data_IF_920850578803
#
_entry.id   IF_920850578803
#
_cell.length_a   1.000
_cell.length_b   1.000
_cell.length_c   1.000
_cell.angle_alpha   90.00
_cell.angle_beta   90.00
_cell.angle_gamma   90.00
#
_symmetry.space_group_name_H-M   'P 1'
#
loop_
_entity.id
_entity.type
_entity.pdbx_description
1 polymer ?
#
# COMPACT_ATOMS: atom_id res chain seq x y z
N UNK A 1 -10.67 2.26 21.94
CA UNK A 1 -11.58 1.35 21.37
C UNK A 1 -12.20 0.66 22.21
N UNK A 2 -11.63 -0.24 22.50
CA UNK A 2 -12.24 -1.86 23.80
C UNK A 2 -13.19 -0.88 24.86
N UNK A 3 -12.67 -0.03 25.80
CA UNK A 3 -12.91 0.63 27.00
C UNK A 3 -13.53 1.36 26.87
N UNK A 4 -13.73 2.49 25.91
CA UNK A 4 -15.02 3.30 25.37
C UNK A 4 -16.07 2.03 24.99
N UNK A 5 -16.01 1.41 24.20
CA UNK A 5 -17.23 0.14 24.03
C UNK A 5 -17.81 -0.70 25.30
N UNK A 6 -16.93 -1.08 26.16
CA UNK A 6 -17.15 -1.06 27.72
C UNK A 6 -17.97 -0.64 28.28
N UNK A 7 -17.31 0.63 28.59
CA UNK A 7 -17.78 1.99 29.28
C UNK A 7 -19.14 2.05 28.71
N UNK A 8 -19.64 2.29 26.93
CA UNK A 8 -21.02 2.87 26.93
C UNK A 8 -22.12 1.15 26.67
N UNK A 9 -20.98 0.33 26.65
CA UNK A 9 -22.39 -0.92 26.74
C UNK A 9 -22.54 -1.34 28.29
N UNK A 10 -21.97 -0.73 29.46
CA UNK A 10 -22.31 -0.71 30.64
C UNK A 10 -22.54 0.16 31.09
N UNK A 11 -22.96 1.63 30.46
CA UNK A 11 -23.21 2.76 31.39
C UNK A 11 -23.93 2.51 32.45
N UNK A 12 -24.49 1.91 32.61
CA UNK A 12 -25.17 1.77 34.03
C UNK A 12 -24.23 1.62 35.26
N UNK A 13 -23.33 1.04 34.87
CA UNK A 13 -21.93 1.14 36.31
C UNK A 13 -21.68 2.53 36.51
N UNK A 14 -21.86 3.55 35.62
CA UNK A 14 -21.32 4.61 36.13
C UNK A 14 -22.32 5.76 36.80
N UNK A 15 -23.52 5.31 36.67
CA UNK A 15 -24.74 6.10 37.22
C UNK A 15 -24.64 5.92 38.28
N UNK A 16 -24.35 4.96 39.36
CA UNK A 16 -24.25 5.11 40.92
C UNK A 16 -22.43 5.67 40.98
N UNK A 17 -21.88 5.70 40.66
CA UNK A 17 -20.08 6.01 40.78
C UNK A 17 -20.34 7.30 40.66
N UNK A 18 -20.62 8.14 41.88
CA UNK A 18 -19.40 9.42 42.56
C UNK A 18 -18.63 9.91 42.96
N UNK A 19 -17.74 8.57 43.14
CA UNK A 19 -16.50 9.29 43.77
C UNK A 19 -15.36 8.48 42.61
N UNK A 20 -13.97 9.03 42.32
CA UNK A 20 -13.04 8.70 41.37
C UNK A 20 -12.64 7.33 41.44
N UNK A 21 -12.66 6.57 42.72
CA UNK A 21 -12.55 5.26 43.68
C UNK A 21 -13.15 4.76 42.97
N UNK A 22 -14.84 4.53 43.02
CA UNK A 22 -15.82 4.20 42.34
C UNK A 22 -15.70 4.31 41.22
N UNK A 23 -15.94 5.38 40.26
CA UNK A 23 -15.40 5.25 38.55
C UNK A 23 -14.52 4.13 38.00
N UNK A 24 -13.51 4.03 38.76
CA UNK A 24 -12.30 3.10 38.52
C UNK A 24 -12.49 1.81 39.03
N UNK A 25 -13.39 1.30 39.52
CA UNK A 25 -14.13 0.21 40.07
C UNK A 25 -15.22 -0.36 38.96
N UNK A 26 -16.31 0.74 38.68
CA UNK A 26 -17.05 1.12 37.68
C UNK A 26 -16.07 0.74 36.08
N UNK A 27 -15.24 1.26 35.95
CA UNK A 27 -14.40 1.13 34.58
C UNK A 27 -13.70 -0.41 34.99
N UNK A 28 -13.64 -1.03 35.78
CA UNK A 28 -13.07 -2.61 35.87
C UNK A 28 -13.51 -3.40 35.66
N UNK A 29 -14.97 -3.04 36.34
CA UNK A 29 -16.08 -4.23 35.87
C UNK A 29 -16.56 -4.39 34.68
N UNK A 30 -17.04 -3.06 33.97
CA UNK A 30 -17.29 -3.20 32.78
C UNK A 30 -16.65 -3.24 31.63
N UNK A 31 -14.71 -3.31 31.89
CA UNK A 31 -14.14 -4.02 31.04
C UNK A 31 -13.90 -5.62 31.14
N UNK A 32 -14.61 -5.87 32.35
CA UNK A 32 -14.62 -7.27 32.79
C UNK A 32 -15.81 -8.16 32.26
N UNK A 33 -16.81 -7.89 32.55
CA UNK A 33 -17.92 -8.22 31.98
C UNK A 33 -18.27 -8.04 30.15
N UNK A 34 -17.37 -6.97 29.43
CA UNK A 34 -17.52 -6.39 28.02
C UNK A 34 -16.64 -7.53 27.45
N UNK A 35 -15.57 -8.30 28.35
CA UNK A 35 -14.23 -9.54 27.77
C UNK A 35 -14.96 -10.62 27.33
N UNK A 36 -16.43 -11.01 28.72
CA UNK A 36 -16.85 -12.30 28.43
C UNK A 36 -17.84 -12.13 27.40
N UNK A 37 -18.33 -11.42 26.91
CA UNK A 37 -19.24 -10.79 25.89
C UNK A 37 -18.17 -11.31 24.51
N UNK A 38 -16.91 -10.98 24.68
CA UNK A 38 -16.44 -10.69 23.53
C UNK A 38 -15.78 -12.31 23.35
N UNK A 39 -15.59 -13.00 24.60
CA UNK A 39 -15.10 -14.44 24.53
C UNK A 39 -16.39 -15.07 24.03
N UNK A 40 -17.38 -15.26 24.57
CA UNK A 40 -18.64 -15.53 24.17
C UNK A 40 -18.71 -15.90 22.63
N UNK A 41 -18.77 -14.44 21.68
CA UNK A 41 -18.54 -13.87 20.34
C UNK A 41 -17.34 -14.85 19.76
N UNK A 42 -16.21 -14.54 20.12
CA UNK A 42 -15.20 -15.40 19.56
C UNK A 42 -15.30 -16.92 19.76
N UNK A 43 -15.79 -17.20 20.47
CA UNK A 43 -15.86 -18.68 20.25
C UNK A 43 -17.30 -18.94 19.33
N UNK A 44 -18.00 -18.76 19.20
CA UNK A 44 -19.47 -18.68 18.37
C UNK A 44 -18.64 -18.64 16.78
N UNK A 45 -17.73 -17.46 16.54
CA UNK A 45 -17.06 -17.50 15.35
C UNK A 45 -16.04 -18.26 15.26
N UNK A 46 -15.54 -18.97 15.82
CA UNK A 46 -14.34 -19.89 16.09
C UNK A 46 -13.30 -19.67 15.43
N UNK A 47 -12.60 -18.27 16.39
CA UNK A 47 -11.80 -17.61 15.74
C UNK A 47 -10.48 -18.03 15.69
N UNK A 48 -9.26 -17.87 15.37
CA UNK A 48 -8.17 -18.08 15.24
C UNK A 48 -7.18 -18.52 17.11
N UNK A 49 -7.84 -17.40 17.52
CA UNK A 49 -7.72 -16.95 19.08
C UNK A 49 -7.72 -17.99 20.07
N UNK A 50 -9.47 -18.52 19.56
CA UNK A 50 -9.86 -19.24 20.52
C UNK A 50 -9.03 -20.97 20.12
N UNK A 51 -8.76 -21.57 19.15
CA UNK A 51 -8.14 -22.44 18.64
C UNK A 51 -6.14 -22.49 19.28
N UNK A 52 -5.73 -21.38 19.14
CA UNK A 52 -4.17 -20.78 20.06
C UNK A 52 -4.46 -20.73 21.45
N UNK A 53 -5.64 -20.50 22.03
CA UNK A 53 -5.46 -20.40 23.47
C UNK A 53 -5.84 -22.04 23.83
N UNK A 54 -7.06 -22.73 23.23
CA UNK A 54 -7.28 -24.38 23.26
C UNK A 54 -5.70 -25.02 23.37
N UNK A 55 -4.98 -24.46 22.50
CA UNK A 55 -4.10 -25.66 21.32
C UNK A 55 -4.01 -26.92 21.00
N UNK A 56 -5.44 -26.60 19.81
CA UNK A 56 -5.76 -27.10 18.84
C UNK A 56 -5.37 -26.24 17.59
N UNK A 57 -3.95 -25.95 17.38
CA UNK A 57 -3.32 -25.41 16.54
C UNK A 57 -3.70 -25.74 14.86
N UNK A 58 -3.92 -27.51 14.80
CA UNK A 58 -4.08 -28.17 13.78
C UNK A 58 -5.34 -28.06 13.24
N UNK A 59 -6.18 -27.13 14.30
CA UNK A 59 -7.84 -27.05 13.32
C UNK A 59 -7.51 -25.89 13.04
N UNK A 60 -6.83 -25.06 12.94
CA UNK A 60 -6.40 -23.72 12.22
C UNK A 60 -6.44 -23.98 10.42
N UNK A 61 -7.58 -23.87 10.02
CA UNK A 61 -8.37 -23.61 8.65
C UNK A 61 -7.29 -22.40 7.53
N UNK A 62 -5.79 -22.95 7.00
CA UNK A 62 -5.63 -21.67 6.42
C UNK A 62 -6.68 -20.53 5.54
N UNK A 63 -7.49 -21.24 4.54
CA UNK A 63 -8.02 -20.60 3.74
C UNK A 63 -9.31 -19.42 4.75
N UNK A 64 -9.72 -19.67 5.69
CA UNK A 64 -10.45 -19.15 6.52
C UNK A 64 -10.07 -18.45 7.10
N UNK A 65 -8.56 -17.84 6.73
CA UNK A 65 -7.46 -16.55 7.35
C UNK A 65 -7.80 -15.39 6.78
N UNK A 66 -7.65 -14.39 7.61
CA UNK A 66 -8.13 -12.53 7.15
C UNK A 66 -6.54 -12.60 6.71
N UNK A 67 -6.50 -11.49 5.62
CA UNK A 67 -5.11 -10.89 4.86
C UNK A 67 -4.38 -10.44 6.61
N UNK A 68 -5.21 -9.73 7.21
CA UNK A 68 -3.94 -8.92 8.23
C UNK A 68 -3.86 -9.96 9.20
N UNK A 69 -4.44 -11.35 9.78
CA UNK A 69 -4.02 -12.40 10.86
C UNK A 69 -3.20 -13.43 9.89
N UNK A 70 -3.24 -13.49 8.63
CA UNK A 70 -2.27 -14.41 7.95
C UNK A 70 -0.91 -13.52 7.72
N UNK A 71 -1.00 -12.24 7.58
CA UNK A 71 0.64 -11.69 7.69
C UNK A 71 0.94 -11.50 8.72
N UNK A 72 0.52 -11.26 10.04
CA UNK A 72 0.73 -10.79 11.46
C UNK A 72 1.30 -12.43 11.86
N UNK A 73 0.58 -13.39 11.74
CA UNK A 73 0.80 -14.69 12.10
C UNK A 73 1.28 -15.69 11.73
N UNK A 74 1.46 -15.36 10.19
CA UNK A 74 2.27 -16.27 9.68
C UNK A 74 3.35 -17.39 9.73
N UNK A 75 4.84 -16.33 10.76
CA UNK A 75 5.49 -17.20 11.53
C UNK A 75 4.75 -17.97 12.63
N UNK A 76 4.02 -17.85 13.44
CA UNK A 76 3.34 -18.44 14.08
C UNK A 76 2.74 -20.10 13.94
N UNK A 77 1.98 -19.64 12.45
CA UNK A 77 1.06 -21.04 12.33
C UNK A 77 2.36 -21.39 11.36
N UNK A 78 3.26 -21.04 10.79
CA UNK A 78 4.51 -21.73 10.48
C UNK A 78 5.79 -22.47 11.46
N UNK A 79 5.30 -22.61 12.84
CA UNK A 79 6.00 -22.75 13.83
C UNK A 79 7.50 -22.40 14.13
N UNK A 80 7.77 -21.32 13.36
CA UNK A 80 9.18 -20.25 13.31
C UNK A 80 8.88 -19.09 14.14
N UNK A 81 10.17 -18.66 15.05
CA UNK A 81 10.62 -17.59 15.35
C UNK A 81 10.73 -16.40 14.42
N UNK A 82 11.33 -15.46 14.51
CA UNK A 82 11.78 -14.64 13.96
C UNK A 82 12.52 -14.71 12.80
N UNK A 83 13.30 -15.45 13.52
CA UNK A 83 14.95 -15.85 13.14
C UNK A 83 14.54 -16.93 12.06
N UNK A 84 13.70 -17.68 12.17
CA UNK A 84 13.32 -18.68 11.28
C UNK A 84 13.22 -20.16 12.23
N UNK A 85 13.76 -20.14 13.35
CA UNK A 85 13.70 -21.34 14.36
C UNK A 85 12.84 -22.04 14.56
N UNK A 86 12.64 -23.33 14.91
CA UNK A 86 11.45 -24.05 15.50
C UNK A 86 11.26 -22.92 16.95
N UNK A 87 9.99 -22.99 17.08
CA UNK A 87 8.89 -22.44 18.12
C UNK A 87 8.67 -23.31 19.48
N UNK A 88 7.99 -24.73 18.75
CA UNK A 88 7.64 -25.82 19.82
C UNK A 88 7.61 -27.01 19.14
N UNK A 89 8.11 -28.20 19.74
CA UNK A 89 7.78 -29.37 19.67
C UNK A 89 6.48 -30.32 19.65
N UNK A 90 5.56 -29.62 20.43
CA UNK A 90 4.16 -30.05 20.41
C UNK A 90 3.82 -30.26 18.87
N UNK A 91 3.45 -31.48 18.44
CA UNK A 91 2.90 -32.43 17.57
C UNK A 91 1.84 -31.39 17.04
N UNK A 92 0.66 -30.85 17.65
CA UNK A 92 -0.55 -30.20 17.30
C UNK A 92 0.63 -28.96 16.29
N UNK A 93 1.10 -28.20 16.82
CA UNK A 93 2.15 -27.06 15.92
C UNK A 93 2.97 -27.30 15.09
N UNK A 94 3.25 -28.66 15.10
CA UNK A 94 4.13 -29.22 13.54
C UNK A 94 3.40 -29.57 12.68
N UNK A 95 2.11 -29.64 12.85
CA UNK A 95 1.06 -30.16 12.26
C UNK A 95 0.13 -29.43 11.34
N UNK A 96 0.16 -28.02 12.42
CA UNK A 96 -0.39 -26.90 11.99
C UNK A 96 0.75 -26.43 11.07
N UNK A 97 2.15 -26.54 11.32
CA UNK A 97 2.83 -25.78 10.28
C UNK A 97 2.98 -26.27 9.01
N UNK A 98 3.02 -27.50 8.97
CA UNK A 98 2.84 -28.84 7.80
C UNK A 98 1.63 -28.53 6.36
N UNK A 99 0.01 -28.08 7.46
CA UNK A 99 -0.99 -27.82 6.76
C UNK A 99 -0.75 -26.16 6.03
N UNK A 100 0.28 -25.20 6.80
CA UNK A 100 0.28 -24.00 6.41
C UNK A 100 0.98 -23.99 5.12
N UNK A 101 2.41 -24.89 5.23
CA UNK A 101 3.55 -24.90 3.94
C UNK A 101 2.77 -25.80 3.19
N UNK A 102 2.01 -26.79 2.79
CA UNK A 102 1.42 -27.23 1.82
C UNK A 102 0.17 -26.41 1.20
N UNK A 103 -0.22 -25.41 1.74
CA UNK A 103 -1.42 -23.95 1.54
C UNK A 103 -0.54 -23.21 0.79
N UNK A 104 0.58 -22.77 1.05
CA UNK A 104 1.85 -21.76 0.72
C UNK A 104 2.50 -22.14 -0.43
N UNK A 105 2.58 -23.84 -0.69
CA UNK A 105 2.81 -24.46 -1.77
C UNK A 105 1.78 -24.09 -2.91
N UNK A 106 0.22 -24.05 -2.80
CA UNK A 106 -0.99 -24.69 -3.35
C UNK A 106 -0.61 -23.05 -3.68
N UNK A 107 -0.53 -22.16 -3.23
CA UNK A 107 -0.92 -20.90 -3.53
C UNK A 107 0.34 -20.60 -4.38
N UNK A 108 1.74 -20.89 -4.15
CA UNK A 108 2.90 -20.79 -4.98
C UNK A 108 2.49 -21.23 -6.68
N UNK A 109 1.78 -22.17 -6.61
CA UNK A 109 1.18 -22.80 -7.80
C UNK A 109 -0.12 -22.12 -8.30
N UNK A 110 -0.66 -21.38 -8.20
CA UNK A 110 -1.53 -20.97 -8.28
C UNK A 110 -2.96 -21.30 -8.05
N UNK A 111 -2.74 -22.80 -7.21
CA UNK A 111 -3.97 -23.42 -7.06
C UNK A 111 -5.02 -23.13 -6.17
N UNK A 112 -5.15 -22.28 -5.30
CA UNK A 112 -5.30 -21.01 -3.84
C UNK A 112 -4.87 -19.75 -4.02
N UNK A 113 -5.97 -19.09 -3.11
CA UNK A 113 -5.37 -17.35 -3.52
C UNK A 113 -5.21 -17.56 -1.50
N UNK A 114 -4.28 -17.06 -1.44
CA UNK A 114 -4.03 -16.17 0.04
C UNK A 114 -4.59 -14.57 -0.10
N UNK A 115 -5.17 -14.46 1.31
CA UNK A 115 -6.04 -13.32 0.98
C UNK A 115 -5.32 -11.69 1.73
N UNK A 116 -4.79 -11.25 0.83
CA UNK A 116 -3.50 -9.93 1.21
C UNK A 116 -4.09 -8.47 1.12
N UNK A 117 -5.71 -8.38 0.34
CA UNK A 117 -6.54 -7.08 -0.14
C UNK A 117 -6.50 -6.28 1.01
N UNK A 118 -5.73 -6.45 2.78
CA UNK A 118 -6.07 -5.49 3.64
C UNK A 118 -4.61 -5.03 4.12
N UNK A 119 -3.55 -5.55 3.45
CA UNK A 119 -2.39 -5.68 4.54
C UNK A 119 -1.42 -4.12 3.55
N UNK A 120 -0.80 -3.41 4.04
CA UNK A 120 -0.53 -1.85 3.94
C UNK A 120 0.78 -2.22 2.83
N UNK A 121 0.76 -1.28 1.86
CA UNK A 121 1.80 -1.07 1.16
C UNK A 121 3.54 -1.53 1.80
N UNK A 122 3.91 -0.66 2.93
CA UNK A 122 4.75 -0.61 3.35
C UNK A 122 5.08 -2.05 4.41
N UNK A 123 4.22 -2.60 4.60
CA UNK A 123 4.15 -3.80 5.51
C UNK A 123 4.47 -4.75 4.59
N UNK A 124 4.37 -5.34 3.23
CA UNK A 124 4.66 -5.59 2.02
C UNK A 124 6.42 -5.88 1.92
N UNK A 125 7.15 -4.26 1.71
CA UNK A 125 8.46 -4.56 1.47
C UNK A 125 8.92 -4.31 2.57
N UNK A 126 8.60 -4.15 4.05
CA UNK A 126 8.87 -4.56 5.59
C UNK A 126 9.65 -5.80 5.26
N UNK A 127 8.67 -6.36 4.74
CA UNK A 127 8.97 -7.84 5.35
C UNK A 127 9.59 -8.94 3.93
N UNK A 128 9.39 -8.54 2.90
CA UNK A 128 10.11 -8.67 1.57
C UNK A 128 11.76 -8.29 2.28
N UNK A 129 12.19 -6.92 2.38
CA UNK A 129 13.20 -6.68 2.90
C UNK A 129 14.02 -8.19 3.98
N UNK A 130 13.20 -8.10 5.32
CA UNK A 130 13.76 -8.84 6.25
C UNK A 130 13.69 -10.04 5.39
N UNK A 131 12.95 -10.87 4.33
CA UNK A 131 13.15 -12.21 4.11
C UNK A 131 14.36 -12.13 3.09
N UNK A 132 15.00 -10.99 2.48
CA UNK A 132 16.41 -10.90 1.60
C UNK A 132 17.56 -11.06 2.46
N UNK A 133 17.46 -10.14 3.74
CA UNK A 133 18.55 -10.23 5.09
C UNK A 133 18.76 -11.16 5.59
N UNK A 134 17.74 -12.48 5.30
CA UNK A 134 17.81 -13.58 5.98
C UNK A 134 17.97 -14.75 4.80
N UNK A 135 18.51 -14.39 3.52
CA UNK A 135 18.35 -15.31 2.68
C UNK A 135 17.37 -16.49 3.11
N UNK A 136 15.88 -15.88 2.84
CA UNK A 136 14.50 -16.49 2.96
C UNK A 136 14.11 -16.45 1.78
N UNK A 137 14.39 -16.21 0.96
CA UNK A 137 13.18 -15.28 -0.21
C UNK A 137 12.43 -16.90 -0.69
N UNK A 138 13.26 -17.99 -0.43
CA UNK A 138 12.09 -19.23 -1.55
C UNK A 138 11.47 -19.93 -0.06
N UNK A 139 11.58 -19.46 1.02
CA UNK A 139 10.44 -20.18 1.97
C UNK A 139 9.47 -19.45 2.02
N UNK A 140 8.65 -20.83 2.58
CA UNK A 140 7.10 -21.01 2.62
C UNK A 140 6.34 -19.46 2.97
N UNK A 141 7.26 -18.33 3.62
CA UNK A 141 7.10 -17.19 4.28
C UNK A 141 6.82 -16.29 2.91
N UNK A 142 7.84 -16.59 1.93
CA UNK A 142 7.93 -15.95 0.85
C UNK A 142 6.51 -16.28 -0.06
N UNK A 143 6.78 -17.44 -0.52
CA UNK A 143 5.24 -17.93 -0.93
C UNK A 143 3.90 -17.11 -0.68
N UNK A 144 3.93 -17.07 0.85
CA UNK A 144 2.75 -16.48 1.29
C UNK A 144 2.83 -15.18 1.18
N UNK A 145 3.81 -14.28 1.34
CA UNK A 145 3.66 -13.13 0.93
C UNK A 145 3.92 -12.65 -0.62
N UNK A 146 4.27 -13.65 -1.39
CA UNK A 146 4.16 -13.14 -2.76
C UNK A 146 2.76 -13.47 -3.15
N UNK A 147 1.82 -14.44 -2.70
CA UNK A 147 0.93 -14.78 -2.97
C UNK A 147 -0.10 -13.53 -2.38
N UNK A 148 -0.23 -13.04 -1.10
CA UNK A 148 -0.54 -11.44 -0.58
C UNK A 148 -0.73 -10.37 -1.31
N UNK A 149 0.31 -10.57 -2.13
CA UNK A 149 0.90 -9.70 -2.52
C UNK A 149 0.38 -9.29 -3.87
N UNK A 150 -0.27 -10.58 -4.89
CA UNK A 150 -0.69 -10.68 -6.26
C UNK A 150 -1.94 -10.50 -5.99
N UNK A 151 -3.05 -11.02 -4.79
CA UNK A 151 -4.02 -11.14 -4.30
C UNK A 151 -4.57 -9.52 -4.11
N UNK A 152 -3.78 -8.60 -3.17
CA UNK A 152 -3.43 -7.27 -3.31
C UNK A 152 -3.46 -6.67 -4.23
N UNK A 153 -2.87 -6.93 -4.98
CA UNK A 153 -2.50 -6.46 -6.86
C UNK A 153 -3.95 -6.61 -7.93
N UNK A 154 -4.36 -7.26 -7.38
CA UNK A 154 -6.03 -7.33 -8.15
C UNK A 154 -6.97 -6.45 -7.52
N UNK A 155 -6.35 -5.20 -6.35
CA UNK A 155 -7.59 -3.97 -6.20
C UNK A 155 -6.94 -3.27 -7.06
N UNK A 156 -6.11 -3.24 -7.99
CA UNK A 156 -5.52 -1.90 -8.71
C UNK A 156 -5.92 -2.39 -10.33
N UNK A 157 -6.61 -1.81 -11.12
CA UNK A 157 -6.61 -1.48 -12.30
C UNK A 157 -5.49 -1.14 -12.64
N UNK A 158 -5.53 -1.12 -14.21
CA UNK A 158 -4.59 -0.29 -15.08
C UNK A 158 -4.56 0.68 -15.07
N UNK A 159 -3.04 1.25 -15.27
CA UNK A 159 -2.60 2.70 -14.91
C UNK A 159 -2.45 3.16 -16.45
N UNK A 160 -2.83 3.96 -17.13
CA UNK A 160 -2.57 4.08 -18.02
C UNK A 160 -0.77 4.33 -18.77
N UNK A 161 -0.31 5.25 -19.09
CA UNK A 161 0.89 5.61 -19.41
C UNK A 161 1.79 5.70 -18.40
N UNK A 162 2.12 5.50 -16.92
CA UNK A 162 2.83 5.94 -15.85
C UNK A 162 3.86 5.38 -15.67
N UNK A 163 5.05 6.04 -15.02
CA UNK A 163 6.18 5.45 -14.94
C UNK A 163 6.53 6.28 -13.35
N UNK A 164 6.91 5.45 -12.33
CA UNK A 164 7.16 5.66 -10.77
C UNK A 164 9.34 5.94 -10.87
N UNK A 165 8.97 7.14 -10.19
CA UNK A 165 10.38 7.70 -9.60
C UNK A 165 10.34 7.26 -8.72
N UNK A 166 11.67 6.59 -7.44
CA UNK A 166 10.94 6.06 -6.49
C UNK A 166 12.61 6.52 -5.44
N UNK A 167 11.87 7.25 -4.49
CA UNK A 167 12.90 7.63 -3.71
C UNK A 167 13.75 6.97 -2.44
N UNK A 168 14.74 6.00 -2.52
CA UNK A 168 15.13 5.57 -1.03
C UNK A 168 16.71 6.16 -0.86
N UNK A 169 16.26 7.69 -0.74
CA UNK A 169 17.24 8.63 0.17
C UNK A 169 17.29 8.18 1.27
N UNK A 170 18.18 8.81 2.72
CA UNK A 170 18.22 8.45 3.73
C UNK A 170 17.30 9.21 4.43
N UNK A 171 16.60 10.03 4.30
CA UNK A 171 15.59 11.23 4.84
C UNK A 171 13.94 10.33 4.49
N UNK A 172 13.96 9.04 3.59
CA UNK A 172 13.11 8.06 3.91
C UNK A 172 13.12 7.30 4.44
N UNK A 173 14.13 6.58 5.01
CA UNK A 173 14.19 5.36 6.12
C UNK A 173 12.85 5.61 6.65
N UNK A 174 12.60 3.62 6.90
CA UNK A 174 11.39 3.41 7.72
C UNK A 174 10.09 2.91 6.89
N UNK A 175 9.42 3.29 6.92
CA UNK A 175 7.67 3.36 6.65
C UNK A 175 7.26 4.19 4.93
N UNK A 176 7.80 5.27 5.05
CA UNK A 176 8.13 5.93 3.52
C UNK A 176 9.07 5.16 2.54
N UNK A 177 10.04 5.07 3.06
CA UNK A 177 10.72 4.76 1.72
C UNK A 177 10.12 2.75 1.21
N UNK A 178 9.31 1.96 2.01
CA UNK A 178 9.17 0.80 1.67
C UNK A 178 7.51 1.19 1.14
N UNK A 179 6.73 2.25 1.75
CA UNK A 179 5.63 2.43 1.29
C UNK A 179 6.21 2.95 -0.63
N UNK A 180 7.49 3.72 -0.42
CA UNK A 180 8.00 4.18 -2.32
C UNK A 180 7.89 3.20 -2.85
N UNK A 181 9.28 2.20 -2.29
CA UNK A 181 9.06 0.37 -3.42
C UNK A 181 8.31 -0.32 -3.55
N UNK A 182 7.23 -0.36 -2.61
CA UNK A 182 6.06 -1.16 -2.90
C UNK A 182 5.09 -0.59 -4.28
N UNK A 183 4.49 1.34 -3.88
CA UNK A 183 4.28 2.32 -4.80
C UNK A 183 4.73 1.53 -6.13
N UNK A 184 5.90 2.05 -6.02
CA UNK A 184 7.01 2.08 -7.61
C UNK A 184 6.70 0.64 -7.89
N UNK A 185 6.72 -0.65 -7.07
CA UNK A 185 6.60 -1.68 -8.27
C UNK A 185 5.18 -1.88 -8.87
N UNK A 186 4.32 -1.38 -7.55
CA UNK A 186 2.72 -1.05 -7.77
C UNK A 186 2.15 -0.81 -9.67
N UNK A 187 3.21 0.14 -9.52
CA UNK A 187 2.90 1.23 -10.82
C UNK A 187 3.41 1.05 -12.18
N UNK A 188 4.49 -0.35 -11.81
CA UNK A 188 5.42 -0.97 -12.50
C UNK A 188 4.49 -1.90 -13.51
N UNK A 189 4.21 -2.79 -12.43
CA UNK A 189 3.06 -3.96 -13.01
C UNK A 189 1.73 -3.45 -13.67
N UNK A 190 1.47 -2.54 -13.07
CA UNK A 190 0.16 -1.90 -13.54
C UNK A 190 0.32 -1.39 -14.72
N UNK A 191 1.28 -0.51 -15.60
CA UNK A 191 2.08 0.53 -16.68
C UNK A 191 1.49 0.05 -17.48
N UNK A 192 1.27 0.57 -18.91
CA UNK A 192 1.36 0.09 -20.06
C UNK A 192 2.45 0.33 -20.37
N UNK A 193 3.80 1.24 -20.03
CA UNK A 193 4.91 1.35 -20.49
C UNK A 193 6.23 0.46 -19.65
N UNK A 194 5.68 -1.69 -19.21
CA UNK A 194 6.30 -2.20 -19.10
C UNK A 194 6.52 -2.09 -17.61
N UNK A 195 7.39 -3.08 -17.35
CA UNK A 195 7.99 -3.31 -15.48
C UNK A 195 9.28 -2.73 -15.05
N UNK A 196 8.85 -1.40 -15.36
CA UNK A 196 10.60 -0.17 -14.61
C UNK A 196 9.95 0.81 -13.93
N UNK A 197 11.02 1.09 -13.25
CA UNK A 197 10.85 2.12 -12.64
C UNK A 197 12.10 3.11 -12.81
N UNK A 198 11.89 4.20 -12.51
CA UNK A 198 13.25 5.26 -12.10
C UNK A 198 14.01 5.10 -11.03
N UNK A 199 15.01 4.98 -10.77
CA UNK A 199 15.94 5.76 -9.60
C UNK A 199 16.14 7.25 -9.18
N UNK A 200 15.51 7.87 -7.82
CA UNK A 200 15.74 9.17 -7.52
C UNK A 200 17.02 9.64 -7.45
N UNK A 201 18.11 9.58 -7.86
CA UNK A 201 19.44 9.60 -8.09
C UNK A 201 19.69 11.08 -8.91
N UNK A 202 21.18 11.88 -8.09
CA UNK A 202 21.59 12.87 -9.22
C UNK A 202 21.82 11.90 -10.90
N UNK A 203 21.86 11.08 -11.40
CA UNK A 203 22.28 10.29 -12.28
C UNK A 203 21.20 9.35 -12.36
N UNK A 204 19.94 9.52 -12.77
CA UNK A 204 18.94 8.57 -12.41
C UNK A 204 19.11 7.40 -13.72
N UNK A 205 18.71 6.35 -13.38
CA UNK A 205 18.86 5.41 -14.42
C UNK A 205 17.01 4.62 -14.08
N UNK A 206 17.37 3.53 -15.38
CA UNK A 206 15.86 2.69 -15.49
C UNK A 206 16.39 1.20 -14.38
N UNK A 207 15.29 1.11 -13.60
CA UNK A 207 15.58 -0.15 -13.11
C UNK A 207 14.51 -1.31 -14.05
N UNK A 208 14.92 -2.07 -14.93
CA UNK A 208 13.76 -2.84 -15.42
C UNK A 208 13.69 -4.24 -14.50
N UNK A 209 12.13 -4.74 -14.36
CA UNK A 209 11.46 -5.10 -13.54
C UNK A 209 11.14 -6.69 -14.26
N UNK A 210 11.39 -6.57 -15.82
CA UNK A 210 10.57 -7.85 -16.53
C UNK A 210 11.04 -9.33 -16.48
N UNK A 211 12.67 -9.34 -15.59
CA UNK A 211 13.00 -10.34 -15.44
C UNK A 211 12.92 -11.00 -13.92
N UNK A 212 11.55 -10.28 -13.52
CA UNK A 212 11.32 -10.55 -11.69
C UNK A 212 10.46 -11.54 -11.52
N UNK A 213 10.00 -12.67 -11.51
CA UNK A 213 9.47 -13.40 -10.92
C UNK A 213 8.21 -13.28 -10.19
N UNK A 214 8.45 -12.67 -9.14
CA UNK A 214 7.96 -12.09 -7.81
C UNK A 214 8.01 -10.81 -7.62
N UNK A 215 7.47 -10.79 -6.08
CA UNK A 215 7.47 -9.14 -5.94
C UNK A 215 8.70 -9.15 -5.05
N UNK A 216 9.28 -10.63 -4.36
CA UNK A 216 10.71 -10.54 -3.21
C UNK A 216 11.77 -9.79 -4.36
N UNK A 217 11.59 -10.26 -5.52
CA UNK A 217 12.62 -10.31 -6.54
C UNK A 217 12.85 -8.80 -6.73
N UNK A 218 11.33 -8.41 -7.05
CA UNK A 218 11.43 -6.56 -7.74
C UNK A 218 11.49 -6.22 -6.62
N UNK A 219 11.52 -6.34 -5.31
CA UNK A 219 11.80 -5.62 -3.93
C UNK A 219 13.61 -5.62 -4.05
N UNK A 220 13.89 -6.33 -4.39
CA UNK A 220 15.41 -6.88 -4.81
C UNK A 220 16.20 -6.20 -5.63
N UNK A 221 15.62 -6.19 -6.76
CA UNK A 221 15.65 -5.33 -7.64
C UNK A 221 15.97 -3.87 -7.69
N UNK A 222 15.13 -3.54 -7.12
CA UNK A 222 14.95 -1.67 -6.66
C UNK A 222 16.00 -1.66 -5.88
N UNK A 223 15.89 -2.61 -4.37
CA UNK A 223 16.92 -2.32 -3.40
C UNK A 223 18.53 -2.16 -4.05
N UNK A 224 18.93 -2.70 -4.69
CA UNK A 224 20.44 -2.85 -5.63
C UNK A 224 20.62 -1.89 -6.42
N UNK A 225 19.45 -1.18 -7.18
CA UNK A 225 20.14 0.24 -7.70
C UNK A 225 20.63 1.39 -6.76
N UNK A 226 21.33 1.47 -8.05
CA UNK A 226 22.38 3.05 -7.37
C UNK A 226 20.73 4.06 -6.90
N UNK A 227 21.11 4.60 -5.95
CA UNK A 227 20.81 5.57 -5.33
C UNK A 227 21.74 6.40 -4.88
N UNK A 228 21.37 7.75 -5.53
CA UNK A 228 22.23 9.02 -4.74
C UNK A 228 21.12 9.93 -4.24
N UNK A 229 21.97 10.88 -3.34
CA UNK A 229 21.74 11.86 -2.25
C UNK A 229 20.91 12.84 -2.84
N UNK A 230 20.92 13.17 -4.36
CA UNK A 230 20.65 14.01 -4.65
C UNK A 230 19.72 13.90 -6.22
N UNK A 231 18.57 14.75 -6.22
CA UNK A 231 17.61 14.40 -7.66
C UNK A 231 17.66 15.52 -8.19
N UNK A 232 17.77 15.21 -9.79
CA UNK A 232 17.83 15.68 -10.99
C UNK A 232 16.64 15.06 -11.85
N UNK A 233 15.84 16.50 -11.66
CA UNK A 233 14.21 16.08 -12.33
C UNK A 233 14.51 16.52 -14.19
N UNK A 234 15.09 17.27 -14.24
CA UNK A 234 15.93 17.54 -15.96
C UNK A 234 16.17 16.13 -16.13
N UNK A 235 17.18 15.74 -15.45
CA UNK A 235 17.75 14.32 -16.01
C UNK A 235 16.85 12.98 -16.41
N UNK A 236 16.01 13.10 -15.41
CA UNK A 236 14.91 12.01 -15.71
C UNK A 236 14.25 12.25 -16.57
N UNK A 237 13.64 13.48 -16.59
CA UNK A 237 12.75 13.65 -17.83
C UNK A 237 13.03 13.65 -19.18
N UNK A 238 15.15 14.12 -19.23
CA UNK A 238 15.13 13.73 -20.64
C UNK A 238 15.78 11.67 -20.59
N UNK A 239 15.86 11.80 -19.99
CA UNK A 239 16.27 9.80 -19.67
C UNK A 239 14.73 8.99 -20.31
N UNK A 240 13.63 9.76 -19.87
CA UNK A 240 12.04 9.09 -20.53
C UNK A 240 12.28 9.44 -22.28
N UNK A 241 12.45 11.19 -22.13
CA UNK A 241 12.50 11.03 -23.45
C UNK A 241 13.61 10.60 -24.24
N UNK A 242 14.43 10.17 -24.14
CA UNK A 242 15.68 9.21 -25.10
C UNK A 242 15.25 7.94 -25.00
N UNK A 243 14.63 7.33 -23.97
CA UNK A 243 13.77 5.95 -24.25
C UNK A 243 12.22 6.02 -25.34
N UNK A 244 11.98 7.39 -25.53
CA UNK A 244 10.78 7.77 -26.36
C UNK A 244 10.89 7.62 -27.77
N UNK A 245 12.56 8.26 -27.51
CA UNK A 245 13.33 8.41 -29.00
C UNK A 245 13.84 6.83 -29.56
N UNK A 246 14.46 6.56 -28.77
CA UNK A 246 15.35 5.20 -29.11
C UNK A 246 13.79 4.01 -29.12
N UNK A 247 12.95 3.82 -28.61
CA UNK A 247 11.96 3.11 -29.28
C UNK A 247 10.89 3.60 -30.14
N UNK A 248 11.38 4.90 -30.74
CA UNK A 248 10.45 5.26 -31.69
C UNK A 248 9.18 5.75 -31.37
N UNK A 249 8.99 5.60 -30.12
CA UNK A 249 7.41 5.94 -29.72
C UNK A 249 6.61 7.05 -30.65
N UNK A 250 5.32 7.21 -31.34
CA UNK A 250 4.73 7.93 -31.71
C UNK A 250 3.94 8.89 -30.53
N UNK A 251 3.29 10.32 -30.99
CA UNK A 251 3.57 11.39 -30.03
C UNK A 251 2.18 10.94 -29.42
N UNK A 252 1.08 9.85 -30.34
CA UNK A 252 0.09 9.42 -29.45
C UNK A 252 -0.05 8.41 -28.11
N UNK A 253 1.21 7.72 -28.48
CA UNK A 253 2.14 6.89 -27.35
C UNK A 253 2.34 6.88 -26.94
N UNK A 254 3.03 8.59 -26.13
CA UNK A 254 3.50 9.31 -25.12
C UNK A 254 2.30 10.57 -24.78
N UNK A 255 1.47 10.97 -25.24
CA UNK A 255 0.57 11.55 -24.89
C UNK A 255 -0.35 10.84 -23.39
N UNK A 256 -0.82 11.90 -22.30
CA UNK A 256 -0.99 11.76 -20.74
C UNK A 256 0.26 10.66 -20.72
N UNK A 257 1.38 10.88 -20.92
CA UNK A 257 2.34 10.10 -19.87
C UNK A 257 2.29 10.75 -18.55
N UNK A 258 2.65 10.15 -17.44
CA UNK A 258 2.58 10.67 -16.05
C UNK A 258 4.26 10.16 -15.23
N UNK A 259 4.85 10.89 -14.88
CA UNK A 259 5.59 10.40 -14.33
C UNK A 259 5.22 10.98 -12.35
N UNK A 260 5.49 9.95 -11.80
CA UNK A 260 5.00 9.33 -10.51
C UNK A 260 5.81 9.77 -9.46
N UNK A 261 6.32 10.82 -9.42
CA UNK A 261 7.67 10.65 -7.75
C UNK A 261 7.23 10.76 -6.37
N UNK A 262 8.04 9.39 -5.87
CA UNK A 262 7.26 8.98 -4.68
C UNK A 262 8.50 9.45 -3.54
N UNK A 263 8.50 10.56 -3.02
CA UNK A 263 9.17 10.98 -2.21
C UNK A 263 8.72 11.28 -0.93
N UNK A 264 9.82 11.76 0.14
CA UNK A 264 9.24 13.28 1.24
C UNK A 264 9.12 14.25 0.80
N UNK A 265 9.44 14.79 -0.28
CA UNK A 265 9.38 16.42 -0.99
C UNK A 265 10.56 16.81 -0.22
N UNK A 266 11.44 16.18 0.70
CA UNK A 266 13.07 16.81 0.65
C UNK A 266 13.98 16.97 -0.55
N UNK A 267 13.15 18.09 -1.24
CA UNK A 267 14.44 18.59 -2.85
C UNK A 267 14.94 19.56 -2.29
N UNK A 268 16.37 19.72 -3.09
CA UNK A 268 16.86 20.50 -2.65
C UNK A 268 16.29 21.96 -3.77
N UNK A 269 16.68 22.83 -2.95
CA UNK A 269 16.36 24.41 -3.27
C UNK A 269 16.91 24.63 -4.47
N UNK A 270 18.40 24.19 -4.98
CA UNK A 270 18.82 24.32 -6.20
C UNK A 270 17.55 24.21 -6.98
N UNK A 271 16.83 23.55 -7.30
CA UNK A 271 15.80 23.65 -8.44
C UNK A 271 14.31 24.86 -8.20
N UNK A 272 14.79 25.67 -7.79
CA UNK A 272 14.05 26.52 -7.68
C UNK A 272 13.25 27.65 -8.83
N UNK A 273 13.43 26.87 -10.15
CA UNK A 273 13.59 27.37 -11.36
C UNK A 273 12.93 26.31 -12.37
N UNK A 274 11.32 25.68 -11.28
CA UNK A 274 11.02 24.67 -11.54
C UNK A 274 10.21 24.79 -12.72
N UNK A 275 9.40 26.19 -12.87
CA UNK A 275 8.75 26.98 -14.03
C UNK A 275 9.69 26.87 -15.40
N UNK A 276 11.06 27.58 -15.08
CA UNK A 276 12.01 27.54 -16.32
C UNK A 276 12.23 26.22 -16.63
N UNK A 277 12.47 25.61 -15.79
CA UNK A 277 13.00 24.21 -16.29
C UNK A 277 11.80 23.41 -17.08
N UNK A 278 10.59 23.37 -16.59
CA UNK A 278 9.78 22.63 -17.48
C UNK A 278 9.64 23.19 -18.72
N UNK A 279 9.25 24.45 -18.88
CA UNK A 279 9.58 24.96 -20.50
C UNK A 279 11.01 24.56 -21.22
N UNK A 280 11.50 24.39 -20.48
CA UNK A 280 13.21 24.13 -21.15
C UNK A 280 12.82 22.47 -21.80
N UNK A 281 12.06 21.51 -20.71
CA UNK A 281 11.78 20.17 -21.13
C UNK A 281 10.47 20.30 -22.07
N UNK A 282 10.13 20.95 -22.21
CA UNK A 282 8.28 20.79 -22.96
C UNK A 282 9.06 21.46 -23.94
N UNK A 283 9.81 22.80 -24.22
CA UNK A 283 10.51 22.60 -25.73
C UNK A 283 10.78 21.51 -26.11
N UNK A 284 12.45 20.55 -25.12
CA UNK A 284 13.14 19.86 -26.17
C UNK A 284 12.05 18.85 -26.36
N UNK A 285 11.16 17.97 -25.67
CA UNK A 285 10.03 16.94 -25.93
C UNK A 285 9.05 17.56 -27.26
N UNK A 286 8.89 18.77 -27.80
CA UNK A 286 8.46 19.48 -28.53
C UNK A 286 8.85 19.29 -29.81
N UNK A 287 10.39 19.69 -29.73
CA UNK A 287 11.29 19.81 -30.74
C UNK A 287 11.72 18.34 -31.15
N UNK A 288 11.93 17.60 -30.37
CA UNK A 288 12.09 15.84 -30.80
C UNK A 288 10.93 15.43 -31.72
N UNK A 289 9.50 15.51 -30.83
CA UNK A 289 8.60 14.49 -32.10
C UNK A 289 8.79 15.79 -32.97
N UNK A 290 8.69 16.93 -33.22
CA UNK A 290 8.64 17.60 -34.90
C UNK A 290 9.66 16.80 -35.54
N UNK A 291 10.87 16.67 -34.94
CA UNK A 291 11.80 16.17 -35.77
C UNK A 291 12.10 14.87 -36.40
N UNK A 292 10.95 14.48 -35.47
CA UNK A 292 11.14 12.48 -36.14
C UNK A 292 9.77 12.03 -36.89
N UNK A 293 8.50 12.93 -36.18
CA UNK A 293 7.53 12.75 -36.48
C UNK A 293 6.59 13.96 -37.01
N UNK A 294 7.27 15.32 -37.44
CA UNK A 294 6.62 16.21 -37.69
C UNK A 294 5.36 16.57 -36.57
N UNK A 295 5.24 16.19 -35.73
CA UNK A 295 4.53 16.50 -34.54
C UNK A 295 5.14 16.50 -32.84
N UNK A 296 4.66 17.23 -32.39
CA UNK A 296 5.56 17.95 -30.76
C UNK A 296 5.05 16.34 -30.14
N UNK A 297 6.24 16.32 -29.16
CA UNK A 297 5.69 15.34 -28.23
C UNK A 297 5.40 15.94 -27.15
N UNK A 298 4.35 15.67 -25.99
CA UNK A 298 4.12 16.18 -24.81
C UNK A 298 4.81 15.67 -23.67
N UNK A 299 5.48 16.86 -22.84
CA UNK A 299 6.66 16.14 -21.69
C UNK A 299 5.34 15.31 -20.58
N UNK A 300 5.51 14.33 -20.03
CA UNK A 300 4.71 13.92 -19.07
C UNK A 300 4.26 14.65 -17.61
N UNK A 301 3.18 14.46 -17.68
CA UNK A 301 2.49 14.89 -16.06
C UNK A 301 3.57 14.97 -14.91
N UNK A 302 3.73 15.92 -13.97
CA UNK A 302 4.65 15.35 -13.09
C UNK A 302 3.73 15.18 -11.59
N UNK A 303 3.58 13.95 -11.29
CA UNK A 303 2.78 13.64 -10.05
C UNK A 303 3.80 14.00 -8.54
N UNK A 304 3.85 14.92 -7.68
CA UNK A 304 4.72 14.53 -6.64
C UNK A 304 3.72 14.00 -5.59
N UNK A 305 3.92 12.70 -5.27
CA UNK A 305 3.40 11.71 -4.02
C UNK A 305 4.15 12.46 -2.84
N UNK A 306 4.02 12.50 -1.68
CA UNK A 306 4.71 13.18 -0.28
C UNK A 306 4.21 11.41 0.69
N UNK A 307 4.99 10.64 0.76
CA UNK A 307 5.00 9.89 1.58
C UNK A 307 5.39 10.05 2.71
N UNK A 308 5.63 11.35 3.04
CA UNK A 308 5.84 11.36 4.72
C UNK A 308 5.09 13.32 5.10
N UNK A 309 5.17 13.07 6.63
CA UNK A 309 4.27 14.11 7.12
C UNK A 309 5.26 15.69 6.84
N UNK A 310 5.87 15.89 5.72
CA UNK A 310 6.59 16.85 5.65
C UNK A 310 5.77 18.08 5.26
N UNK A 311 5.92 19.68 5.39
CA UNK A 311 5.34 20.35 5.36
C UNK A 311 5.92 21.04 3.72
N UNK A 312 5.40 21.48 2.89
CA UNK A 312 5.79 21.99 1.36
C UNK A 312 6.27 20.92 -0.05
N UNK A 313 5.74 21.44 -1.09
CA UNK A 313 6.05 20.17 -2.35
C UNK A 313 6.98 21.54 -2.96
N UNK A 314 7.55 21.00 -4.03
CA UNK A 314 8.43 21.03 -5.18
C UNK A 314 7.73 22.51 -6.11
N UNK A 315 6.41 22.16 -6.21
CA UNK A 315 5.91 23.54 -7.13
C UNK A 315 4.83 23.75 -6.33
N UNK A 316 3.92 25.04 -7.07
CA UNK A 316 2.63 25.69 -6.36
C UNK A 316 0.99 24.69 -7.46
N UNK A 317 0.42 24.97 -6.52
CA UNK A 317 -1.05 24.09 -6.71
C UNK A 317 -1.46 24.54 -8.18
N UNK A 318 -1.02 26.30 -8.41
CA UNK A 318 -1.44 26.63 -9.77
C UNK A 318 -0.14 26.42 -11.39
N UNK A 319 0.32 25.49 -10.91
CA UNK A 319 1.46 25.63 -11.81
C UNK A 319 0.60 24.37 -12.89
N UNK A 320 0.91 24.71 -14.14
CA UNK A 320 0.69 23.88 -14.97
C UNK A 320 1.34 22.43 -15.29
N UNK A 321 1.01 21.60 -16.01
CA UNK A 321 1.41 19.90 -16.04
C UNK A 321 2.13 19.55 -14.90
N UNK A 322 1.76 19.89 -13.37
CA UNK A 322 2.18 19.56 -12.19
C UNK A 322 1.12 19.18 -11.19
N UNK A 323 0.70 17.87 -10.84
CA UNK A 323 -0.10 17.69 -9.37
C UNK A 323 0.52 17.25 -8.01
N UNK A 324 0.03 16.91 -6.81
CA UNK A 324 0.28 16.76 -5.93
C UNK A 324 -0.48 15.81 -4.51
N UNK A 325 0.31 14.73 -4.40
CA UNK A 325 -0.54 13.90 -3.70
C UNK A 325 0.06 13.79 -2.55
N UNK A 326 -0.46 13.35 -1.27
CA UNK A 326 -0.06 12.60 -0.09
C UNK A 326 -0.54 11.50 0.77
N UNK A 327 0.13 10.72 1.35
CA UNK A 327 -0.48 9.66 2.27
C UNK A 327 0.04 7.88 1.29
N UNK A 328 -0.08 7.22 1.59
CA UNK A 328 0.32 5.64 1.54
C UNK A 328 -0.83 5.27 0.99
N UNK A 329 -1.92 5.27 0.96
CA UNK A 329 -2.97 4.38 0.40
C UNK A 329 -2.89 4.44 -1.26
N UNK A 330 -2.64 2.80 -1.59
CA UNK A 330 -3.07 2.79 -2.48
C UNK A 330 -3.93 2.65 -3.62
N UNK A 331 -5.41 2.95 -2.97
CA UNK A 331 -6.48 3.14 -3.41
C UNK A 331 -6.49 4.19 -4.18
N UNK A 332 -5.53 5.49 -3.71
CA UNK A 332 -5.10 6.69 -4.48
C UNK A 332 -4.90 6.62 -6.36
N UNK A 333 -4.00 5.08 -6.21
CA UNK A 333 -3.58 4.94 -7.59
C UNK A 333 -5.23 4.29 -8.53
N UNK A 334 -6.17 3.87 -7.89
CA UNK A 334 -7.60 3.73 -8.80
C UNK A 334 -8.52 4.61 -9.27
N UNK A 335 -7.69 6.23 -8.33
CA UNK A 335 -8.40 7.25 -9.42
C UNK A 335 -7.55 7.56 -10.65
N UNK A 336 -6.21 6.93 -10.54
CA UNK A 336 -5.98 6.89 -12.32
C UNK A 336 -6.38 6.22 -12.99
N UNK A 337 -6.60 4.64 -12.49
CA UNK A 337 -7.15 3.85 -13.40
C UNK A 337 -8.92 4.07 -13.89
N UNK A 338 -9.62 5.16 -13.32
CA UNK A 338 -11.05 5.03 -13.67
C UNK A 338 -11.18 6.80 -14.86
N UNK A 339 -10.13 7.54 -14.42
CA UNK A 339 -10.64 8.88 -14.83
C UNK A 339 -9.36 9.62 -15.23
N UNK A 340 -8.00 8.86 -15.29
CA UNK A 340 -6.57 9.42 -15.31
C UNK A 340 -6.40 10.58 -15.05
N UNK A 341 -5.42 11.36 -15.41
CA UNK A 341 -5.20 12.79 -15.04
C UNK A 341 -6.51 14.19 -14.67
N UNK A 342 -7.68 13.71 -15.56
CA UNK A 342 -8.88 14.23 -14.71
C UNK A 342 -9.25 14.40 -13.39
N UNK A 343 -8.72 12.90 -13.03
CA UNK A 343 -9.09 12.07 -11.27
C UNK A 343 -8.25 13.36 -10.64
N UNK A 344 -7.21 13.95 -10.96
CA UNK A 344 -6.40 14.98 -9.79
C UNK A 344 -7.44 16.11 -9.80
N UNK A 345 -7.83 16.76 -11.29
CA UNK A 345 -8.59 18.02 -10.65
C UNK A 345 -9.87 18.00 -10.33
N UNK A 346 -10.84 17.04 -9.77
CA UNK A 346 -11.59 16.86 -9.17
C UNK A 346 -12.15 15.86 -8.12
N UNK A 347 -10.61 15.49 -7.63
CA UNK A 347 -10.34 14.52 -6.45
C UNK A 347 -9.99 16.26 -5.39
N UNK A 348 -11.26 15.98 -4.61
CA UNK A 348 -11.14 16.61 -2.93
C UNK A 348 -11.12 15.78 -2.23
N UNK A 349 -10.66 15.97 -1.00
CA UNK A 349 -10.49 15.12 0.34
C UNK A 349 -12.40 14.80 0.49
N UNK A 350 -13.39 15.35 0.37
CA UNK A 350 -14.41 15.31 0.27
C UNK A 350 -14.72 13.87 -0.59
N UNK A 351 -14.30 14.25 -1.73
CA UNK A 351 -14.38 13.45 -2.78
C UNK A 351 -13.79 11.83 -3.12
N UNK A 352 -13.05 11.87 -2.15
CA UNK A 352 -11.93 10.77 -1.76
C UNK A 352 -12.78 10.33 -0.40
N UNK A 353 -13.51 11.01 0.60
CA UNK A 353 -14.16 10.23 1.51
C UNK A 353 -15.15 9.96 1.85
N UNK A 354 -15.84 10.13 0.14
CA UNK A 354 -17.57 9.61 -0.39
C UNK A 354 -16.92 8.45 -0.84
N UNK A 355 -15.81 8.44 -1.42
CA UNK A 355 -15.77 6.88 -2.13
C UNK A 355 -15.00 6.01 -1.83
N UNK A 356 -14.37 6.31 -0.44
CA UNK A 356 -14.80 4.98 0.90
C UNK A 356 -15.42 4.90 1.48
N UNK A 357 -16.45 5.83 1.28
CA UNK A 357 -17.43 5.57 2.39
C UNK A 357 -18.70 4.61 1.63
N UNK A 358 -18.71 4.40 0.26
CA UNK A 358 -19.47 4.35 -0.94
C UNK A 358 -19.07 2.75 -0.96
N UNK A 359 -18.69 2.29 -0.34
CA UNK A 359 -18.37 0.66 -0.47
C UNK A 359 -19.21 -0.45 -0.01
N UNK A 360 -20.01 -1.08 -0.54
CA UNK A 360 -21.01 -1.85 -0.28
C UNK A 360 -20.43 -2.31 1.25
N UNK A 361 -19.39 -2.86 1.60
CA UNK A 361 -19.36 -2.87 3.00
C UNK A 361 -20.25 -2.17 4.23
N UNK A 362 -20.51 -1.30 3.54
CA UNK A 362 -20.98 0.11 4.58
C UNK A 362 -22.74 -0.12 4.53
N UNK A 363 -22.69 -0.92 3.65
CA UNK A 363 -24.91 -0.36 3.12
C UNK A 363 -25.28 -0.73 4.27
N UNK A 364 -24.94 -2.02 5.31
CA UNK A 364 -25.79 -2.32 6.68
C UNK A 364 -25.86 -1.15 7.34
N UNK A 365 -24.75 -0.66 7.75
CA UNK A 365 -24.79 0.96 8.68
C UNK A 365 -25.56 2.16 8.16
N UNK A 366 -26.09 2.10 6.63
CA UNK A 366 -27.03 2.90 5.93
C UNK A 366 -28.26 2.91 6.49
N UNK A 367 -28.75 1.29 6.15
CA UNK A 367 -29.70 1.08 6.51
C UNK A 367 -30.05 1.41 7.80
N UNK A 368 -28.83 0.44 9.03
CA UNK A 368 -29.51 1.78 10.21
C UNK A 368 -29.66 2.71 10.75
N UNK A 369 -28.71 3.46 10.46
CA UNK A 369 -28.82 4.81 10.32
C UNK A 369 -30.24 5.28 10.17
N UNK A 370 -30.83 5.07 8.72
CA UNK A 370 -32.14 5.39 8.30
C UNK A 370 -33.49 4.81 9.15
N UNK A 371 -33.19 3.71 9.40
CA UNK A 371 -34.09 3.18 10.56
C UNK A 371 -33.81 4.16 11.79
N UNK A 372 -32.84 4.39 12.69
CA UNK A 372 -32.75 5.09 13.69
C UNK A 372 -33.23 6.62 13.70
N UNK A 373 -33.40 7.38 12.31
CA UNK A 373 -33.80 8.37 11.82
C UNK A 373 -34.98 8.25 11.76
N UNK A 374 -35.43 7.63 10.75
CA UNK A 374 -37.33 7.48 10.63
C UNK A 374 -37.54 7.66 12.32
N UNK A 375 -37.34 6.33 13.41
CA UNK A 375 -37.57 6.32 14.83
C UNK A 375 -37.64 7.30 15.92
N UNK A 376 -36.58 8.64 15.20
CA UNK A 376 -36.45 10.02 16.10
C UNK A 376 -37.62 10.52 15.32
N UNK A 377 -37.80 10.59 14.11
CA UNK A 377 -38.86 11.65 13.23
C UNK A 377 -40.08 11.28 13.97
N UNK A 378 -40.43 9.88 14.06
CA UNK A 378 -41.99 9.90 14.97
C UNK A 378 -41.87 9.92 16.51
N UNK A 379 -40.88 10.32 16.78
CA UNK A 379 -40.94 10.43 18.46
C UNK A 379 -41.10 11.86 19.11
N UNK A 380 -40.94 12.78 17.94
CA UNK A 380 -41.09 13.96 18.00
C UNK A 380 -42.49 14.65 17.45
#
# INVERSE_FOLDING_TARGET
>A
LFVRLAENYFSEYFSTAKTDHSRVKARTKSKMDYRKIISSLNKKLDTVQVKQCANTWSDIDPSKQTSVTMHKQKNAFLNKTQKGEIRSTLEDRIQCAKTFEEYATKAANGEVEIKGKRIGMNDFTKDALKLIDYNNAVSSEAQILNAQWLNNSLQTGKLGKMVAMVDVSGSMDGDPMYAAIALGIRIAEKSLLGKRVLTFSATPSWVNLDGCDDFISMVSAVQRADWGMNTNFAAALNLILDAIIQHKLQPEDVEDMVLTILSDMQIDQADYKYGSMMEMIEKKYAEAGMRLWNKPFKAPHILFWNLRSTNGFPCLSTQKNASMMSGFNPSLLNLFCEEGLNALQSCTPWSLLMKSLASDRYNILDLMLRVELDERVYKN
#
